data_IF_758286017678
#
_entry.id   IF_758286017678
#
_cell.length_a   1.000
_cell.length_b   1.000
_cell.length_c   1.000
_cell.angle_alpha   90.00
_cell.angle_beta   90.00
_cell.angle_gamma   90.00
#
_symmetry.space_group_name_H-M   'P 1'
#
loop_
_entity.id
_entity.type
_entity.pdbx_description
1 polymer ?
#
# COMPACT_ATOMS: atom_id res chain seq x y z
N UNK A 1 -6.11 5.04 -3.49
CA UNK A 1 -4.65 5.79 -3.64
C UNK A 1 -3.79 5.34 -4.05
N UNK A 2 -2.63 5.82 -4.51
CA UNK A 2 -1.25 4.66 -5.07
C UNK A 2 -0.33 5.71 -3.79
N UNK A 3 0.25 4.88 -3.22
CA UNK A 3 1.51 5.61 -2.37
C UNK A 3 2.35 3.99 -2.97
N UNK A 4 4.19 4.49 -1.75
CA UNK A 4 5.16 3.78 -1.36
C UNK A 4 5.17 3.12 -0.20
N UNK A 5 5.33 1.81 0.28
CA UNK A 5 5.42 1.89 1.28
C UNK A 5 6.86 2.08 1.72
N UNK A 6 7.20 2.78 2.99
CA UNK A 6 7.88 3.44 3.77
C UNK A 6 8.50 2.94 4.75
N UNK A 7 7.57 2.10 5.70
CA UNK A 7 8.26 1.30 7.06
C UNK A 7 7.31 0.04 7.56
N UNK A 8 7.89 -0.98 7.24
CA UNK A 8 7.04 -2.40 7.74
C UNK A 8 6.90 -1.88 9.98
N UNK A 9 5.82 -1.99 10.45
CA UNK A 9 5.72 -2.06 11.60
C UNK A 9 5.92 -3.90 11.89
N UNK A 10 6.12 -3.95 13.12
CA UNK A 10 5.96 -5.61 13.64
C UNK A 10 4.82 -6.14 13.92
N UNK A 11 4.02 -5.12 14.26
CA UNK A 11 2.35 -5.42 14.55
C UNK A 11 1.61 -5.81 13.09
N UNK A 12 2.04 -5.86 12.24
CA UNK A 12 1.47 -6.08 10.90
C UNK A 12 0.87 -5.08 10.42
N UNK A 13 1.06 -3.63 10.94
CA UNK A 13 0.82 -2.23 10.05
C UNK A 13 2.17 -2.07 9.06
N UNK A 14 1.73 -1.43 7.85
CA UNK A 14 2.85 -0.52 6.92
C UNK A 14 2.53 0.51 7.37
N UNK A 15 3.33 1.66 7.19
CA UNK A 15 3.66 2.81 6.87
C UNK A 15 3.94 3.16 5.55
N UNK A 16 2.77 3.78 4.81
CA UNK A 16 2.90 4.40 3.65
C UNK A 16 2.68 5.43 3.13
N UNK A 17 4.01 6.19 2.42
CA UNK A 17 3.68 7.91 2.04
C UNK A 17 2.96 7.38 0.64
N UNK A 18 1.99 8.33 0.82
CA UNK A 18 0.85 8.72 -0.30
C UNK A 18 1.53 9.59 -1.37
N UNK A 19 1.83 9.66 -2.54
CA UNK A 19 2.09 10.75 -3.64
C UNK A 19 1.33 11.93 -3.01
N UNK A 20 0.59 12.36 -2.31
CA UNK A 20 0.44 13.39 -1.78
C UNK A 20 0.61 14.16 -1.02
N UNK A 21 1.86 13.20 -0.43
CA UNK A 21 3.45 13.63 0.84
C UNK A 21 2.27 12.97 2.22
N UNK A 22 0.96 13.20 2.23
CA UNK A 22 0.96 12.21 3.66
C UNK A 22 1.15 10.84 3.61
N UNK A 23 1.70 10.82 5.13
CA UNK A 23 1.97 9.26 5.77
C UNK A 23 0.83 8.49 6.42
N UNK A 24 0.29 7.34 5.99
CA UNK A 24 -0.38 6.51 6.68
C UNK A 24 -0.75 5.61 7.48
N UNK A 25 -1.45 5.32 8.17
CA UNK A 25 -0.89 3.81 8.89
C UNK A 25 -2.04 3.03 8.19
N UNK A 26 -1.38 1.77 7.28
CA UNK A 26 -2.31 0.63 6.60
C UNK A 26 -2.08 -0.87 7.08
N UNK A 27 -3.02 -1.01 6.91
CA UNK A 27 -3.24 -2.45 7.26
C UNK A 27 -3.67 -3.56 5.98
N UNK A 28 -3.08 -4.80 6.02
CA UNK A 28 -3.02 -5.88 4.84
C UNK A 28 -4.69 -6.12 4.95
N UNK A 29 -5.42 -6.14 3.73
CA UNK A 29 -6.24 -6.57 3.75
C UNK A 29 -6.69 -8.03 3.37
N UNK A 30 -7.96 -8.57 3.62
CA UNK A 30 -8.25 -10.29 3.86
C UNK A 30 -7.90 -10.64 2.49
N UNK A 31 -7.80 -10.00 0.84
CA UNK A 31 -7.30 -10.12 -0.35
C UNK A 31 -5.89 -10.98 -0.55
N UNK A 32 -4.90 -9.85 0.42
CA UNK A 32 -3.37 -9.84 0.23
C UNK A 32 -3.22 -11.19 1.04
N UNK A 33 -3.66 -11.26 1.92
CA UNK A 33 -3.64 -12.49 3.27
C UNK A 33 -3.97 -13.62 2.75
N UNK A 34 -5.13 -13.97 1.71
CA UNK A 34 -5.85 -15.13 1.13
C UNK A 34 -4.38 -15.20 -0.02
N UNK A 35 -3.97 -14.75 -0.81
CA UNK A 35 -3.32 -14.98 -1.53
C UNK A 35 -1.54 -14.60 -1.86
N UNK A 36 -1.50 -14.82 -0.16
CA UNK A 36 0.22 -14.66 0.54
C UNK A 36 0.78 -13.66 -0.12
N UNK A 37 0.33 -12.26 -0.91
CA UNK A 37 1.11 -11.44 -1.54
C UNK A 37 2.16 -10.70 -0.22
N UNK A 38 3.63 -11.08 -0.05
CA UNK A 38 4.50 -10.42 0.90
C UNK A 38 4.77 -8.68 0.61
N UNK A 39 4.42 -8.13 1.27
CA UNK A 39 5.04 -6.44 1.17
C UNK A 39 5.91 -5.95 1.64
N UNK A 40 7.20 -5.47 0.80
CA UNK A 40 8.36 -5.42 1.52
C UNK A 40 8.53 -3.64 1.35
N UNK A 41 9.37 -2.96 1.94
CA UNK A 41 9.53 -1.66 2.15
C UNK A 41 10.10 -1.55 0.65
N UNK A 42 9.64 0.37 -0.35
CA UNK A 42 9.77 0.68 -1.02
C UNK A 42 8.66 -0.22 -2.24
N UNK A 43 7.79 -1.23 -1.85
CA UNK A 43 6.52 -1.88 -2.82
C UNK A 43 5.67 -0.51 -2.85
N UNK A 44 5.52 -0.45 -4.14
CA UNK A 44 4.42 0.32 -4.85
C UNK A 44 2.66 -0.39 -4.17
N UNK A 45 2.18 0.18 -3.77
CA UNK A 45 0.66 -0.41 -3.31
C UNK A 45 -0.21 0.39 -3.31
N UNK A 46 -1.60 -0.09 -3.49
CA UNK A 46 -2.73 0.89 -3.80
C UNK A 46 -3.26 0.76 -2.26
N UNK A 47 -3.48 1.65 -1.65
CA UNK A 47 -4.15 1.96 -0.85
C UNK A 47 -5.53 2.77 -0.25
N UNK A 48 -6.93 2.00 0.23
CA UNK A 48 -7.90 2.66 0.34
C UNK A 48 -8.12 3.04 1.57
N UNK A 49 -8.45 4.25 1.79
CA UNK A 49 -8.58 5.48 2.83
C UNK A 49 -9.81 5.00 3.86
N UNK A 50 -9.67 5.40 5.25
CA UNK A 50 -11.56 5.62 5.74
C UNK A 50 -11.87 6.58 5.57
N UNK A 51 -13.16 6.89 5.17
CA UNK A 51 -13.62 8.23 5.06
C UNK A 51 -13.89 8.91 5.97
N UNK A 52 -13.54 8.38 7.49
CA UNK A 52 -13.80 8.74 8.69
C UNK A 52 -12.61 9.20 9.29
N UNK A 53 -11.53 8.60 8.98
CA UNK A 53 -10.29 8.83 9.23
C UNK A 53 -9.16 8.56 8.13
N UNK A 54 -8.25 10.01 7.75
CA UNK A 54 -7.67 9.86 6.34
C UNK A 54 -6.32 9.41 6.92
N UNK A 55 -5.98 9.40 8.18
CA UNK A 55 -4.47 8.53 8.87
C UNK A 55 -4.49 7.21 8.61
N UNK A 56 -5.79 6.66 8.05
CA UNK A 56 -6.00 4.93 8.74
C UNK A 56 -6.23 4.34 6.97
N UNK A 57 -5.73 3.34 6.71
CA UNK A 57 -6.09 2.97 5.40
C UNK A 57 -5.88 1.05 5.01
N UNK A 58 -6.53 0.74 4.04
CA UNK A 58 -6.25 -0.36 4.04
C UNK A 58 -5.67 -1.02 2.66
N UNK A 59 -4.41 -1.59 2.65
CA UNK A 59 -3.61 -1.85 1.55
C UNK A 59 -5.11 -3.01 0.63
N UNK A 60 -5.25 -2.86 -0.30
CA UNK A 60 -5.89 -3.35 -1.75
C UNK A 60 -5.26 -4.64 -2.64
N UNK A 61 -4.13 -3.71 -2.97
CA UNK A 61 -3.30 -4.11 -4.24
C UNK A 61 -1.74 -3.97 -4.10
N UNK A 62 -0.59 -4.82 -4.42
CA UNK A 62 0.25 -4.15 -4.93
C UNK A 62 0.60 -4.01 -5.92
N UNK A 63 1.04 -2.96 -6.99
CA UNK A 63 1.31 -2.69 -8.07
C UNK A 63 3.23 -3.76 -8.23
N UNK A 64 2.87 -4.40 -9.20
CA UNK A 64 4.20 -5.50 -9.70
C UNK A 64 4.56 -3.88 -11.03
N UNK A 65 6.10 -3.85 -10.96
CA UNK A 65 6.39 -3.06 -12.06
C UNK A 65 6.67 -3.46 -13.21
N UNK A 66 5.74 -4.37 -13.90
CA UNK A 66 5.89 -5.06 -14.79
C UNK A 66 5.03 -4.27 -15.99
N UNK A 67 4.55 -3.00 -15.89
CA UNK A 67 4.20 -2.40 -16.95
C UNK A 67 5.02 -1.21 -17.59
N UNK A 68 6.12 -1.62 -17.91
CA UNK A 68 6.94 -1.01 -18.95
C UNK A 68 6.73 -1.49 -20.24
N UNK A 69 6.35 -0.10 -21.47
CA UNK A 69 5.81 -0.82 -22.39
C UNK A 69 4.09 -1.11 -22.65
N UNK A 70 3.20 0.16 -22.90
CA UNK A 70 3.08 0.86 -24.25
C UNK A 70 2.89 1.54 -24.39
N UNK A 71 3.37 2.84 -24.65
CA UNK A 71 2.66 4.16 -24.97
C UNK A 71 3.45 4.47 -26.20
N UNK A 72 3.36 3.93 -27.58
CA UNK A 72 3.90 4.46 -28.97
C UNK A 72 2.49 5.60 -29.44
#
# INVERSE_FOLDING_TARGET
>A
MKGAVTQCLSNGMFRVKLENGFQVLAHVSGKIRRNYIRILLGDQVTVELSPYDLTRGRIVFRLRQNEEKVEE
#
